data_IF_551789499069
#
_entry.id   IF_551789499069
#
_cell.length_a   1.000
_cell.length_b   1.000
_cell.length_c   1.000
_cell.angle_alpha   90.00
_cell.angle_beta   90.00
_cell.angle_gamma   90.00
#
_symmetry.space_group_name_H-M   'P 1'
#
loop_
_entity.id
_entity.type
_entity.pdbx_description
1 polymer ?
#
# COMPACT_ATOMS: atom_id res chain seq x y z
N UNK A 1 11.09 -12.99 16.25
CA UNK A 1 10.38 -13.72 17.56
C UNK A 1 9.55 -14.47 16.83
N UNK A 2 9.39 -15.54 16.24
CA UNK A 2 8.31 -16.92 16.29
C UNK A 2 7.72 -16.85 17.68
N UNK A 3 6.28 -16.56 17.85
CA UNK A 3 5.17 -16.65 18.95
C UNK A 3 5.00 -17.64 19.07
N UNK A 4 5.62 -18.94 18.64
CA UNK A 4 4.98 -20.46 19.17
C UNK A 4 5.92 -20.83 20.09
N UNK A 5 7.25 -20.64 20.37
CA UNK A 5 8.07 -21.25 21.72
C UNK A 5 7.67 -20.34 22.66
N UNK A 6 7.25 -20.65 23.78
CA UNK A 6 7.58 -20.93 25.04
C UNK A 6 8.55 -20.69 25.69
N UNK A 7 9.07 -19.78 25.68
CA UNK A 7 10.34 -19.40 26.23
C UNK A 7 10.54 -19.54 28.03
N UNK A 8 11.31 -21.10 28.01
CA UNK A 8 11.31 -21.45 29.78
C UNK A 8 12.72 -19.96 29.61
N UNK A 9 12.49 -19.82 31.00
CA UNK A 9 13.35 -19.23 32.14
C UNK A 9 15.13 -19.29 31.88
N UNK A 10 15.56 -20.89 31.10
CA UNK A 10 16.78 -21.37 30.59
C UNK A 10 17.24 -21.00 29.55
N UNK A 11 16.45 -20.32 28.72
CA UNK A 11 16.46 -20.46 27.03
C UNK A 11 17.76 -18.58 27.41
N UNK A 12 18.90 -18.97 26.93
CA UNK A 12 19.36 -17.46 26.55
C UNK A 12 19.50 -17.85 25.16
N UNK A 13 19.09 -16.15 25.00
CA UNK A 13 19.44 -15.84 23.34
C UNK A 13 20.28 -14.33 22.94
N UNK A 14 21.51 -14.02 22.61
CA UNK A 14 21.93 -13.21 21.46
C UNK A 14 21.60 -13.25 20.51
N UNK A 15 20.96 -11.93 20.08
CA UNK A 15 21.00 -12.03 18.51
C UNK A 15 21.52 -10.27 18.20
N UNK A 16 22.27 -10.93 17.04
CA UNK A 16 22.67 -9.30 16.34
C UNK A 16 21.63 -8.28 15.56
N UNK A 17 22.24 -7.05 15.47
CA UNK A 17 21.36 -6.39 14.40
C UNK A 17 21.16 -6.99 13.25
N UNK A 18 20.23 -6.68 11.98
CA UNK A 18 20.19 -7.20 11.49
C UNK A 18 21.00 -6.29 9.98
N UNK A 19 21.44 -7.67 9.34
CA UNK A 19 22.53 -7.60 8.34
C UNK A 19 21.63 -7.38 7.15
N UNK A 20 22.27 -6.80 6.13
CA UNK A 20 21.51 -6.72 4.25
C UNK A 20 20.82 -8.05 4.12
N UNK A 21 20.30 -8.28 3.07
CA UNK A 21 20.22 -9.58 2.47
C UNK A 21 21.80 -10.30 1.76
N UNK A 22 22.04 -11.44 1.56
CA UNK A 22 23.30 -11.92 1.04
C UNK A 22 22.83 -12.41 -0.65
N UNK A 23 22.68 -12.36 -1.66
CA UNK A 23 22.79 -12.60 -2.84
C UNK A 23 23.17 -13.71 -3.99
N UNK A 24 24.78 -13.89 -2.83
CA UNK A 24 26.00 -14.74 -3.31
C UNK A 24 25.81 -16.22 -2.89
N UNK A 25 25.57 -17.11 -4.12
CA UNK A 25 25.34 -18.76 -3.67
C UNK A 25 27.02 -18.81 -4.56
N UNK A 26 27.57 -17.89 -4.61
CA UNK A 26 29.15 -18.63 -5.04
C UNK A 26 29.71 -19.15 -4.11
N UNK A 27 29.22 -19.71 -2.64
CA UNK A 27 29.97 -20.22 -1.91
C UNK A 27 30.96 -20.17 -0.91
N UNK A 28 31.14 -17.94 -1.24
CA UNK A 28 32.32 -17.62 -0.88
C UNK A 28 32.08 -16.54 0.43
N UNK A 29 30.71 -16.53 0.53
CA UNK A 29 30.30 -15.61 1.76
C UNK A 29 30.57 -16.69 3.08
N UNK A 30 30.77 -16.51 4.02
CA UNK A 30 31.28 -17.09 4.97
C UNK A 30 31.04 -16.72 6.55
N UNK A 31 30.03 -17.02 7.18
CA UNK A 31 30.06 -16.76 8.79
C UNK A 31 31.74 -17.47 9.43
N UNK A 32 32.11 -16.77 10.11
CA UNK A 32 33.30 -17.25 10.98
C UNK A 32 33.32 -16.58 12.30
N UNK A 33 33.42 -17.86 13.36
CA UNK A 33 34.02 -17.54 15.10
C UNK A 33 34.56 -18.07 15.29
N UNK A 34 34.99 -18.16 16.88
CA UNK A 34 35.39 -19.41 17.42
C UNK A 34 34.50 -19.41 18.94
N UNK A 35 34.53 -21.37 18.82
CA UNK A 35 33.67 -21.34 19.96
C UNK A 35 34.92 -22.47 20.82
N UNK A 36 33.74 -22.33 21.98
CA UNK A 36 34.89 -23.00 22.96
C UNK A 36 33.92 -23.93 23.96
N UNK A 37 33.71 -25.40 24.20
CA UNK A 37 32.94 -25.70 25.55
C UNK A 37 33.84 -26.13 26.23
N UNK A 38 32.86 -26.54 27.72
CA UNK A 38 33.61 -27.35 28.66
C UNK A 38 32.08 -27.64 29.21
N UNK A 39 32.33 -29.01 30.18
CA UNK A 39 31.44 -29.72 31.29
C UNK A 39 30.54 -30.27 30.12
N UNK A 40 29.02 -30.56 30.64
CA UNK A 40 28.14 -31.13 30.28
C UNK A 40 27.19 -30.33 29.06
N UNK A 41 27.43 -31.18 28.23
CA UNK A 41 27.05 -30.54 26.75
C UNK A 41 25.49 -29.76 27.02
N UNK A 42 25.81 -28.56 27.08
CA UNK A 42 24.59 -27.33 27.04
C UNK A 42 24.09 -27.50 25.62
N UNK A 43 22.94 -27.39 24.99
CA UNK A 43 22.00 -27.61 23.99
C UNK A 43 22.34 -26.44 23.49
N UNK A 44 23.02 -25.76 22.84
CA UNK A 44 23.15 -25.07 22.25
C UNK A 44 23.34 -25.05 20.47
N UNK A 45 22.59 -23.65 19.68
CA UNK A 45 23.27 -23.64 18.29
C UNK A 45 23.50 -21.89 17.90
N UNK A 46 23.74 -22.08 17.18
CA UNK A 46 23.84 -20.44 15.98
C UNK A 46 22.64 -20.91 14.90
N UNK A 47 22.05 -20.02 14.63
CA UNK A 47 21.32 -20.06 13.72
C UNK A 47 21.14 -18.48 13.08
N UNK A 48 20.59 -18.50 11.47
CA UNK A 48 20.34 -17.15 11.11
C UNK A 48 19.07 -17.29 10.95
N UNK A 49 18.57 -15.68 11.23
CA UNK A 49 16.93 -15.71 11.65
C UNK A 49 16.73 -14.93 11.17
N UNK A 50 15.26 -14.39 10.84
CA UNK A 50 14.39 -13.66 9.60
C UNK A 50 13.40 -13.02 10.15
N UNK A 51 13.42 -11.68 9.83
CA UNK A 51 12.44 -10.48 10.04
C UNK A 51 10.90 -11.46 10.17
N UNK A 52 10.41 -11.15 11.40
CA UNK A 52 8.77 -11.57 12.07
C UNK A 52 7.75 -12.04 10.37
N UNK A 53 7.79 -10.86 9.83
CA UNK A 53 7.21 -10.74 8.79
C UNK A 53 7.55 -11.63 7.62
N UNK A 54 8.49 -12.26 7.82
CA UNK A 54 8.54 -13.68 6.35
C UNK A 54 7.69 -14.65 7.41
N UNK A 55 6.84 -15.02 6.67
CA UNK A 55 6.11 -16.05 7.04
C UNK A 55 6.87 -17.39 6.51
N UNK A 56 6.33 -18.53 7.39
CA UNK A 56 7.20 -19.41 7.01
C UNK A 56 8.73 -19.73 7.16
N UNK A 57 9.14 -18.88 7.57
CA UNK A 57 10.53 -18.97 8.01
C UNK A 57 11.46 -19.38 8.64
N UNK A 58 11.74 -20.68 8.74
CA UNK A 58 12.59 -21.86 9.76
C UNK A 58 14.09 -20.99 9.92
N UNK A 59 13.61 -20.91 11.13
CA UNK A 59 15.69 -20.20 11.18
C UNK A 59 16.51 -21.41 11.30
N UNK A 60 17.75 -20.82 9.92
CA UNK A 60 18.57 -21.93 9.34
C UNK A 60 19.99 -21.91 10.23
N UNK A 61 20.20 -23.45 10.97
CA UNK A 61 20.75 -23.78 11.70
C UNK A 61 22.46 -23.65 11.12
N UNK A 62 23.31 -22.77 11.85
CA UNK A 62 24.89 -23.04 10.82
C UNK A 62 25.36 -24.19 11.18
N UNK A 63 25.93 -24.99 10.11
CA UNK A 63 26.35 -26.12 10.72
C UNK A 63 27.65 -26.25 11.49
N UNK A 64 27.71 -26.32 12.23
CA UNK A 64 28.77 -26.47 13.18
C UNK A 64 29.35 -27.85 12.54
N UNK A 65 30.09 -27.57 11.52
CA UNK A 65 30.82 -28.81 10.77
C UNK A 65 32.24 -28.94 11.63
N UNK A 66 32.31 -30.30 12.87
CA UNK A 66 33.29 -30.67 13.00
C UNK A 66 33.99 -31.31 12.40
N UNK A 67 35.95 -30.90 12.27
CA UNK A 67 36.58 -31.33 11.70
C UNK A 67 37.27 -33.10 12.50
N UNK A 68 35.74 -33.25 13.04
CA UNK A 68 36.54 -34.61 13.51
C UNK A 68 37.09 -34.87 15.05
N UNK A 69 36.67 -33.53 15.38
CA UNK A 69 37.11 -33.17 17.38
C UNK A 69 36.31 -32.61 17.89
N UNK A 70 35.94 -33.39 18.92
CA UNK A 70 34.72 -32.76 20.11
C UNK A 70 35.06 -31.34 20.43
N UNK A 71 34.31 -30.04 20.30
CA UNK A 71 34.38 -28.81 20.90
C UNK A 71 34.79 -28.87 22.26
N UNK A 72 35.94 -29.50 22.55
CA UNK A 72 36.14 -29.40 24.00
C UNK A 72 37.24 -29.16 24.41
N UNK A 73 37.10 -28.30 25.84
CA UNK A 73 38.24 -28.10 26.30
C UNK A 73 39.86 -27.04 25.30
N UNK A 74 39.32 -26.55 24.49
CA UNK A 74 40.41 -25.70 23.19
C UNK A 74 39.06 -24.97 22.34
N UNK A 75 39.72 -24.06 22.07
CA UNK A 75 38.63 -22.65 20.77
C UNK A 75 38.91 -23.62 19.78
N UNK A 76 38.25 -23.60 19.15
CA UNK A 76 37.70 -24.55 17.35
C UNK A 76 37.57 -22.94 16.56
N UNK A 77 38.16 -22.96 15.82
CA UNK A 77 37.75 -22.29 14.36
C UNK A 77 36.51 -22.99 13.53
N UNK A 78 35.31 -21.92 13.19
CA UNK A 78 34.17 -22.64 12.63
C UNK A 78 34.22 -21.40 11.66
N UNK A 79 33.82 -21.94 10.26
CA UNK A 79 33.71 -21.56 8.91
C UNK A 79 32.84 -22.19 8.26
N UNK A 80 31.78 -21.43 8.70
CA UNK A 80 30.11 -22.05 7.25
C UNK A 80 29.80 -21.59 6.36
N UNK A 81 29.88 -21.76 5.17
CA UNK A 81 29.11 -21.00 3.94
C UNK A 81 27.96 -20.77 4.30
N UNK A 82 27.44 -19.36 4.25
CA UNK A 82 26.09 -18.70 4.35
C UNK A 82 25.48 -19.09 2.61
N UNK A 83 24.32 -19.69 1.85
CA UNK A 83 24.12 -19.75 0.75
C UNK A 83 23.00 -18.53 0.67
N UNK A 84 22.34 -17.78 -0.42
CA UNK A 84 21.76 -16.95 -0.95
C UNK A 84 20.43 -16.56 0.70
N UNK A 85 21.22 -15.31 1.04
CA UNK A 85 19.84 -15.04 2.12
C UNK A 85 18.98 -13.76 1.34
N UNK A 86 17.85 -14.06 0.79
CA UNK A 86 17.36 -12.91 0.36
C UNK A 86 16.60 -11.72 1.19
N UNK A 87 16.38 -11.93 2.43
CA UNK A 87 15.62 -10.95 3.46
C UNK A 87 17.13 -10.45 4.66
N UNK A 88 16.61 -9.37 4.81
CA UNK A 88 17.55 -8.91 6.03
C UNK A 88 17.61 -9.99 7.03
N UNK A 89 18.72 -10.09 7.98
CA UNK A 89 18.65 -11.19 8.42
C UNK A 89 20.00 -11.53 9.79
N UNK A 90 19.74 -11.70 10.73
CA UNK A 90 20.24 -11.67 12.24
C UNK A 90 21.04 -12.81 12.67
N UNK A 91 22.04 -13.23 12.57
CA UNK A 91 22.52 -14.26 13.89
C UNK A 91 22.76 -14.44 15.09
N UNK A 92 21.66 -15.22 15.34
CA UNK A 92 21.53 -15.66 16.65
C UNK A 92 22.01 -16.72 17.39
N UNK A 93 22.37 -16.79 18.69
CA UNK A 93 22.82 -17.63 19.28
C UNK A 93 21.91 -18.18 20.45
N UNK A 94 21.39 -19.33 20.46
CA UNK A 94 20.72 -19.37 21.46
C UNK A 94 21.02 -20.89 22.21
N UNK A 95 21.25 -20.82 23.71
CA UNK A 95 21.65 -21.88 24.61
C UNK A 95 20.47 -22.34 25.47
N UNK A 96 20.27 -23.81 25.65
CA UNK A 96 19.52 -24.24 26.47
C UNK A 96 20.10 -25.24 27.36
N UNK A 97 19.83 -24.60 28.74
CA UNK A 97 20.39 -25.43 29.60
C UNK A 97 20.15 -26.39 30.63
N UNK A 98 20.16 -27.46 30.56
CA UNK A 98 19.64 -28.67 31.35
C UNK A 98 19.86 -28.47 33.01
N UNK A 99 19.12 -28.35 33.91
CA UNK A 99 19.26 -28.31 35.20
C UNK A 99 19.97 -29.83 35.97
N UNK A 100 21.21 -29.49 35.68
CA UNK A 100 21.50 -30.90 36.33
C UNK A 100 21.81 -30.85 38.07
N UNK A 101 21.96 -31.52 38.55
CA UNK A 101 21.88 -31.74 39.66
C UNK A 101 23.83 -31.76 40.42
N UNK A 102 24.16 -30.73 41.01
CA UNK A 102 25.35 -30.96 41.85
C UNK A 102 26.56 -31.75 41.77
N UNK A 103 27.05 -31.48 40.15
CA UNK A 103 28.72 -31.87 40.09
C UNK A 103 29.78 -30.46 39.79
N UNK A 104 30.47 -30.44 40.23
CA UNK A 104 31.43 -28.91 40.36
C UNK A 104 32.24 -28.98 39.63
N UNK A 105 31.85 -29.32 37.97
CA UNK A 105 32.48 -28.67 36.75
C UNK A 105 31.55 -27.74 36.05
N UNK A 106 32.24 -26.39 36.07
CA UNK A 106 31.67 -24.98 35.53
C UNK A 106 31.63 -25.48 34.06
N UNK A 107 30.12 -25.39 34.00
CA UNK A 107 29.90 -25.93 32.25
C UNK A 107 29.84 -24.51 31.41
N UNK A 108 30.53 -24.64 30.26
CA UNK A 108 30.33 -22.87 29.51
C UNK A 108 30.12 -23.17 28.21
N UNK A 109 29.66 -22.29 27.42
CA UNK A 109 30.08 -22.42 26.00
C UNK A 109 30.22 -20.96 25.90
N UNK A 110 31.42 -20.82 25.16
CA UNK A 110 32.16 -19.15 24.97
C UNK A 110 32.16 -19.04 23.44
N UNK A 111 31.83 -18.60 22.92
CA UNK A 111 31.72 -17.72 21.25
C UNK A 111 32.66 -16.34 21.38
N UNK A 112 33.59 -15.95 20.01
CA UNK A 112 34.10 -15.03 20.16
C UNK A 112 34.68 -14.44 18.66
N UNK A 113 35.14 -13.60 18.45
CA UNK A 113 35.46 -13.17 16.63
C UNK A 113 34.01 -13.51 15.96
N UNK A 114 32.90 -13.42 16.15
CA UNK A 114 31.51 -13.46 15.45
C UNK A 114 32.08 -12.42 13.82
N UNK A 115 32.68 -12.84 12.73
CA UNK A 115 32.82 -12.06 11.74
C UNK A 115 31.95 -13.03 10.55
N UNK A 116 31.26 -11.97 9.29
CA UNK A 116 30.89 -11.94 8.36
C UNK A 116 32.21 -11.79 7.18
N UNK A 117 32.85 -12.98 6.25
CA UNK A 117 33.50 -12.48 5.56
C UNK A 117 32.92 -11.33 4.14
N UNK A 118 33.94 -10.57 3.82
CA UNK A 118 33.24 -9.21 3.28
C UNK A 118 33.01 -9.71 1.76
N UNK A 119 33.21 -10.86 0.99
CA UNK A 119 32.51 -11.20 0.16
C UNK A 119 31.01 -11.49 -0.05
N UNK A 120 30.73 -11.69 1.35
CA UNK A 120 29.32 -11.67 1.75
C UNK A 120 28.56 -10.45 1.07
N UNK A 121 28.98 -9.38 0.86
CA UNK A 121 29.31 -7.88 0.49
C UNK A 121 30.07 -7.00 -0.80
N UNK A 122 30.90 -7.82 -1.00
CA UNK A 122 31.69 -7.44 -2.10
C UNK A 122 30.99 -6.98 -3.27
N UNK A 123 29.57 -7.99 -3.75
CA UNK A 123 28.85 -8.05 -4.62
C UNK A 123 27.76 -7.38 -4.38
N UNK A 124 27.19 -6.83 -3.18
CA UNK A 124 25.82 -5.98 -3.44
C UNK A 124 25.58 -5.14 -4.30
N UNK A 125 26.54 -4.59 -4.84
CA UNK A 125 26.15 -3.64 -6.36
C UNK A 125 26.61 -4.45 -7.34
N UNK A 126 27.06 -5.63 -8.02
CA UNK A 126 26.69 -6.35 -8.98
C UNK A 126 25.36 -7.18 -8.93
N UNK A 127 24.64 -7.91 -7.77
CA UNK A 127 23.68 -8.51 -7.71
C UNK A 127 22.62 -7.73 -7.19
N UNK A 128 22.24 -6.89 -7.89
CA UNK A 128 20.70 -6.05 -7.16
C UNK A 128 20.00 -7.50 -7.23
N UNK A 129 18.98 -7.74 -6.23
CA UNK A 129 17.88 -8.58 -5.87
C UNK A 129 17.04 -8.37 -6.99
N UNK A 130 16.95 -7.61 -7.34
CA UNK A 130 15.70 -7.65 -8.49
C UNK A 130 15.95 -7.73 -9.84
N UNK A 131 16.94 -8.11 -9.95
CA UNK A 131 17.49 -8.57 -11.77
C UNK A 131 17.73 -7.01 -12.82
N UNK A 132 17.73 -7.59 -13.57
CA UNK A 132 17.39 -6.43 -15.00
C UNK A 132 15.94 -6.34 -14.96
N UNK A 133 15.01 -5.27 -13.93
CA UNK A 133 13.95 -4.85 -14.44
C UNK A 133 14.07 -3.42 -14.10
N UNK A 134 13.37 -2.89 -15.19
CA UNK A 134 13.13 -1.59 -15.66
C UNK A 134 11.91 -0.52 -15.15
N UNK A 135 10.40 -1.62 -14.80
CA UNK A 135 9.45 -1.63 -14.54
C UNK A 135 8.85 -2.34 -13.88
N UNK A 136 7.99 -2.01 -12.54
CA UNK A 136 6.75 -2.60 -11.87
C UNK A 136 5.62 -2.03 -11.84
N UNK A 137 4.53 -2.86 -12.06
CA UNK A 137 3.21 -2.06 -11.81
C UNK A 137 2.73 -2.72 -10.55
N UNK A 138 2.05 -2.02 -9.35
CA UNK A 138 1.11 -2.23 -8.72
C UNK A 138 -0.67 -1.48 -8.57
N UNK A 139 -1.18 -2.65 -8.63
CA UNK A 139 -2.74 -2.51 -9.02
C UNK A 139 -4.35 -3.39 -8.16
N UNK A 140 -5.14 -2.78 -8.44
CA UNK A 140 -6.41 -3.37 -7.52
C UNK A 140 -6.47 -4.58 -7.93
N UNK A 141 -5.60 -5.27 -8.73
CA UNK A 141 -5.50 -6.90 -8.81
C UNK A 141 -6.96 -7.36 -9.50
N UNK A 142 -7.36 -6.55 -10.20
CA UNK A 142 -8.45 -6.68 -10.49
C UNK A 142 -10.17 -6.74 -9.72
N UNK A 143 -9.82 -6.47 -8.39
CA UNK A 143 -11.21 -5.60 -7.71
C UNK A 143 -11.94 -4.50 -8.32
N UNK A 144 -12.66 -4.65 -8.14
CA UNK A 144 -13.77 -3.23 -8.54
C UNK A 144 -14.50 -2.81 -7.50
N UNK A 145 -15.27 -1.30 -7.36
CA UNK A 145 -15.94 -0.90 -6.58
C UNK A 145 -15.79 -0.96 -4.98
N UNK A 146 -16.68 -2.22 -4.59
CA UNK A 146 -16.61 -2.54 -3.22
C UNK A 146 -15.66 -3.15 -2.63
N UNK A 147 -15.21 -4.13 -3.54
CA UNK A 147 -14.76 -5.13 -3.31
C UNK A 147 -13.21 -4.80 -2.64
N UNK A 148 -12.46 -5.94 -1.53
CA UNK A 148 -11.74 -6.03 -0.91
C UNK A 148 -10.40 -6.68 -2.19
N UNK A 149 -9.42 -5.93 -2.33
CA UNK A 149 -7.98 -6.48 -3.06
C UNK A 149 -8.08 -7.69 -2.27
N UNK A 150 -8.01 -8.35 -2.94
CA UNK A 150 -7.82 -10.32 -2.52
C UNK A 150 -6.14 -10.60 -2.81
N UNK A 151 -5.54 -10.98 -1.83
CA UNK A 151 -3.98 -11.67 -2.03
C UNK A 151 -4.16 -12.39 -3.09
N UNK A 152 -5.17 -13.48 -2.72
CA UNK A 152 -5.34 -14.89 -3.88
C UNK A 152 -4.84 -13.87 -5.46
N UNK A 153 -6.03 -13.11 -5.77
CA UNK A 153 -6.34 -12.58 -6.74
C UNK A 153 -5.08 -11.63 -8.01
N UNK A 154 -4.53 -11.19 -6.23
CA UNK A 154 -3.12 -10.85 -6.96
C UNK A 154 -1.86 -11.64 -7.63
N UNK A 155 -1.82 -12.22 -6.82
CA UNK A 155 -1.09 -13.90 -6.83
C UNK A 155 -1.55 -14.52 -8.23
N UNK A 156 -2.37 -14.59 -8.47
CA UNK A 156 -3.21 -15.33 -10.10
C UNK A 156 -2.72 -14.53 -11.20
N UNK A 157 -2.66 -13.27 -11.26
CA UNK A 157 -2.66 -12.14 -12.02
C UNK A 157 -2.03 -12.57 -13.24
N UNK A 158 -0.35 -13.67 -12.65
CA UNK A 158 0.54 -14.07 -13.74
C UNK A 158 1.11 -12.92 -14.57
N UNK A 159 2.10 -13.46 -15.22
CA UNK A 159 3.06 -12.49 -16.16
C UNK A 159 3.68 -11.16 -15.52
N UNK A 160 3.73 -11.18 -14.03
CA UNK A 160 4.01 -9.74 -13.63
C UNK A 160 5.76 -9.79 -13.60
N UNK A 161 6.31 -8.89 -14.06
CA UNK A 161 7.73 -8.72 -14.19
C UNK A 161 8.26 -7.16 -13.21
N UNK A 162 9.20 -7.66 -12.49
CA UNK A 162 9.65 -6.74 -11.62
C UNK A 162 9.92 -7.72 -10.21
N UNK A 163 10.21 -6.69 -9.00
CA UNK A 163 10.84 -7.37 -7.90
C UNK A 163 9.50 -7.71 -6.46
N UNK A 164 8.56 -8.22 -7.50
CA UNK A 164 7.30 -8.28 -6.77
C UNK A 164 7.24 -9.59 -5.23
N UNK A 165 8.17 -10.11 -5.26
CA UNK A 165 9.37 -10.74 -3.85
C UNK A 165 8.84 -9.81 -2.61
N UNK A 166 9.49 -8.78 -2.85
CA UNK A 166 8.98 -7.23 -1.85
C UNK A 166 7.88 -6.68 -1.96
N UNK A 167 7.07 -7.43 -2.39
CA UNK A 167 5.73 -6.57 -2.22
C UNK A 167 4.39 -7.34 -1.37
N UNK A 168 3.79 -6.59 -0.49
CA UNK A 168 3.12 -7.27 0.83
C UNK A 168 1.71 -6.68 0.29
N UNK A 169 0.60 -7.53 0.47
CA UNK A 169 -1.16 -7.36 0.33
C UNK A 169 -1.38 -7.13 1.27
N UNK A 170 -2.59 -6.54 2.00
CA UNK A 170 -3.25 -6.43 3.42
C UNK A 170 -4.12 -5.61 3.06
N UNK A 171 -5.51 -6.21 3.13
CA UNK A 171 -7.25 -5.65 2.80
C UNK A 171 -6.72 -4.22 2.02
N UNK A 172 -6.71 -3.77 0.82
CA UNK A 172 -6.62 -2.80 0.41
C UNK A 172 -4.93 -1.69 0.35
N UNK A 173 -4.77 -2.55 0.85
CA UNK A 173 -2.76 -1.68 1.05
C UNK A 173 -2.14 -2.93 0.75
N UNK A 174 -1.21 -1.68 -0.20
CA UNK A 174 0.13 -2.92 -0.83
C UNK A 174 1.16 -1.74 -0.58
N UNK A 175 2.10 -2.69 0.37
CA UNK A 175 3.15 -2.31 0.83
C UNK A 175 4.19 -2.66 0.11
N UNK A 176 4.82 -1.63 -0.89
CA UNK A 176 6.30 -2.28 -1.22
C UNK A 176 7.58 -1.92 -0.36
N UNK A 177 8.46 -3.44 -0.31
CA UNK A 177 9.97 -2.59 0.53
C UNK A 177 10.70 -2.60 -0.52
N UNK A 178 11.81 -1.49 -0.37
CA UNK A 178 12.46 -0.79 -1.07
C UNK A 178 13.80 -1.85 -1.58
N UNK A 179 14.03 -2.67 -2.59
CA UNK A 179 15.06 -3.62 -2.64
C UNK A 179 16.18 -2.98 -2.67
N UNK A 180 16.33 -2.22 -2.84
CA UNK A 180 17.95 -1.43 -3.28
C UNK A 180 18.10 0.10 -3.18
N UNK A 181 19.29 0.72 -2.97
CA UNK A 181 19.00 2.29 -2.74
C UNK A 181 19.09 3.11 -4.07
N UNK A 182 18.20 3.25 -5.09
CA UNK A 182 18.79 3.59 -6.18
C UNK A 182 17.52 5.12 -6.16
N UNK A 183 17.59 6.02 -7.32
CA UNK A 183 17.13 6.85 -7.82
C UNK A 183 15.89 6.10 -8.74
N UNK A 184 14.63 6.47 -8.49
CA UNK A 184 13.29 5.69 -8.41
C UNK A 184 12.35 6.78 -9.19
N UNK A 185 11.70 6.86 -10.72
CA UNK A 185 10.42 7.54 -11.03
C UNK A 185 9.08 6.03 -10.98
N UNK A 186 8.01 7.07 -9.84
CA UNK A 186 6.95 6.68 -9.41
C UNK A 186 5.88 7.04 -10.37
N UNK A 187 5.51 6.21 -11.26
CA UNK A 187 4.23 6.69 -11.98
C UNK A 187 2.99 6.18 -11.14
N UNK A 188 2.17 7.21 -10.50
CA UNK A 188 1.02 7.25 -9.88
C UNK A 188 -0.49 7.29 -10.70
N UNK A 189 -1.77 6.70 -11.29
CA UNK A 189 -2.34 6.96 -11.84
C UNK A 189 -3.83 7.06 -11.16
N UNK A 190 -4.84 7.93 -10.60
CA UNK A 190 -5.98 7.89 -10.00
C UNK A 190 -6.66 6.56 -10.45
N UNK A 191 -7.63 5.86 -9.75
CA UNK A 191 -8.65 5.24 -10.11
C UNK A 191 -9.37 5.64 -11.32
N UNK A 192 -9.98 4.80 -12.13
CA UNK A 192 -10.56 5.03 -13.03
C UNK A 192 -11.94 4.94 -12.40
N UNK A 193 -13.03 5.94 -13.01
CA UNK A 193 -14.50 5.72 -12.52
C UNK A 193 -15.48 4.48 -12.88
N UNK A 194 -16.64 4.40 -12.80
CA UNK A 194 -17.79 3.38 -13.47
C UNK A 194 -17.68 4.18 -14.75
N UNK A 195 -18.31 3.15 -15.51
CA UNK A 195 -17.91 3.56 -17.06
C UNK A 195 -19.66 3.12 -17.68
N UNK A 196 -19.94 3.48 -18.64
CA UNK A 196 -21.17 2.94 -19.81
C UNK A 196 -20.71 2.44 -20.65
N UNK A 197 -21.01 1.70 -21.54
CA UNK A 197 -21.02 1.17 -22.22
C UNK A 197 -20.86 1.67 -23.54
N UNK A 198 -21.41 2.83 -23.44
CA UNK A 198 -21.07 4.00 -25.21
C UNK A 198 -20.75 4.97 -24.85
N UNK A 199 -19.67 5.17 -23.73
CA UNK A 199 -19.05 6.12 -23.22
C UNK A 199 -17.94 6.20 -24.36
N UNK A 200 -17.31 7.52 -25.16
CA UNK A 200 -16.36 7.88 -26.23
C UNK A 200 -15.31 8.37 -25.03
N UNK A 201 -15.67 8.96 -23.95
CA UNK A 201 -14.33 9.48 -23.16
C UNK A 201 -14.40 8.68 -21.97
N UNK A 202 -13.12 7.91 -21.99
CA UNK A 202 -12.47 7.09 -20.78
C UNK A 202 -12.41 7.85 -19.62
N UNK A 203 -13.35 7.59 -18.69
CA UNK A 203 -12.99 8.69 -17.30
C UNK A 203 -11.82 7.67 -16.15
N UNK A 204 -11.00 8.47 -16.95
CA UNK A 204 -9.51 7.99 -16.29
C UNK A 204 -8.74 8.75 -15.16
N UNK A 205 -8.64 8.34 -14.33
CA UNK A 205 -7.91 8.95 -13.09
C UNK A 205 -6.79 10.13 -13.62
N UNK A 206 -6.50 10.92 -12.99
CA UNK A 206 -5.33 11.88 -13.51
C UNK A 206 -3.64 11.19 -12.80
N UNK A 207 -2.97 11.15 -13.95
CA UNK A 207 -1.76 10.40 -13.56
C UNK A 207 -0.63 11.54 -12.67
N UNK A 208 0.10 11.09 -12.04
CA UNK A 208 1.38 11.84 -11.21
C UNK A 208 2.98 11.58 -11.39
N UNK A 209 3.78 11.90 -12.20
CA UNK A 209 4.81 11.27 -11.61
C UNK A 209 6.17 11.73 -11.45
N UNK A 210 6.77 10.81 -10.30
CA UNK A 210 7.84 11.86 -8.98
C UNK A 210 8.73 10.87 -9.40
N UNK A 211 9.92 11.56 -8.96
CA UNK A 211 11.57 10.98 -9.12
C UNK A 211 11.96 11.08 -7.47
N UNK A 212 12.49 9.95 -7.07
CA UNK A 212 13.03 10.09 -6.11
C UNK A 212 13.71 9.38 -5.46
N UNK A 213 14.80 9.72 -4.77
CA UNK A 213 15.91 8.56 -3.95
C UNK A 213 15.21 7.82 -3.09
N UNK A 214 15.12 6.26 -3.46
CA UNK A 214 14.44 5.48 -1.91
C UNK A 214 15.68 4.60 -1.53
N UNK A 215 15.66 4.78 -0.70
CA UNK A 215 16.80 3.70 0.37
C UNK A 215 16.50 2.38 0.39
N UNK A 216 17.09 1.25 0.28
CA UNK A 216 16.71 -0.26 0.86
C UNK A 216 15.76 0.01 2.17
N UNK A 217 15.13 -0.85 2.02
CA UNK A 217 14.18 -0.86 3.28
C UNK A 217 13.15 0.13 3.52
N UNK A 218 13.44 0.76 3.23
CA UNK A 218 12.10 1.50 3.28
C UNK A 218 10.92 1.68 2.40
N UNK A 219 9.90 1.63 3.70
CA UNK A 219 8.32 1.28 2.74
C UNK A 219 7.75 2.35 2.25
N UNK A 220 6.75 1.55 0.75
CA UNK A 220 6.24 2.84 0.13
C UNK A 220 5.20 1.78 0.47
N UNK A 221 4.09 3.13 1.37
CA UNK A 221 2.56 2.30 1.01
C UNK A 221 1.74 2.71 0.09
N UNK A 222 1.35 2.28 -0.71
CA UNK A 222 0.57 1.92 -1.85
C UNK A 222 -0.88 2.01 -1.62
N UNK A 223 -1.64 2.88 -1.39
CA UNK A 223 -3.05 2.85 -1.26
C UNK A 223 -3.75 2.95 -3.05
N UNK A 224 -3.82 1.71 -3.18
CA UNK A 224 -4.75 1.99 -4.77
C UNK A 224 -6.48 1.79 -4.49
N UNK A 225 -6.90 2.82 -5.45
CA UNK A 225 -8.14 2.98 -5.79
C UNK A 225 -8.55 1.97 -6.79
N UNK A 226 -10.08 1.52 -6.47
CA UNK A 226 -10.65 0.53 -7.67
C UNK A 226 -11.39 0.79 -8.50
N UNK A 227 -11.51 0.58 -9.90
CA UNK A 227 -12.22 1.04 -10.88
C UNK A 227 -13.83 0.83 -9.96
N UNK A 228 -14.87 2.41 -10.09
CA UNK A 228 -16.09 2.34 -9.97
C UNK A 228 -16.84 1.58 -10.51
N UNK A 229 -18.01 0.92 -9.69
CA UNK A 229 -18.76 0.01 -10.26
C UNK A 229 -19.57 0.52 -11.32
N UNK A 230 -19.77 -0.31 -12.53
CA UNK A 230 -20.42 0.24 -13.93
C UNK A 230 -21.69 -0.48 -14.17
N UNK A 231 -22.84 0.38 -13.77
CA UNK A 231 -23.85 -0.43 -14.16
C UNK A 231 -24.65 -1.66 -14.65
N UNK A 232 -23.93 -1.77 -15.61
CA UNK A 232 -24.17 -2.39 -17.18
C UNK A 232 -23.17 -4.10 -16.64
N UNK A 233 -22.03 -4.26 -15.69
CA UNK A 233 -21.48 -5.17 -15.39
C UNK A 233 -22.38 -5.97 -14.33
N UNK A 234 -21.93 -7.45 -15.18
CA UNK A 234 -22.23 -8.62 -14.37
C UNK A 234 -22.63 -8.78 -12.94
N UNK A 235 -21.28 -8.44 -13.12
CA UNK A 235 -21.15 -8.87 -11.37
C UNK A 235 -21.59 -7.77 -10.38
N UNK A 236 -22.53 -6.75 -10.50
CA UNK A 236 -23.03 -5.60 -9.94
C UNK A 236 -24.61 -5.60 -9.52
N UNK A 237 -25.11 -5.79 -8.62
CA UNK A 237 -26.12 -5.77 -8.07
C UNK A 237 -26.60 -4.65 -8.11
N UNK A 238 -27.83 -4.26 -8.95
CA UNK A 238 -28.52 -3.11 -9.33
C UNK A 238 -29.89 -3.12 -8.71
N UNK A 239 -30.18 -2.07 -8.14
CA UNK A 239 -31.22 -1.80 -7.06
C UNK A 239 -32.27 -1.24 -8.02
N UNK A 240 -31.69 -0.23 -8.72
CA UNK A 240 -32.71 -0.07 -10.14
C UNK A 240 -33.68 -0.59 -10.94
N UNK A 241 -34.51 0.29 -10.98
CA UNK A 241 -35.64 -0.05 -11.75
C UNK A 241 -35.05 -0.88 -13.10
N UNK A 242 -35.80 -1.74 -14.05
CA UNK A 242 -35.23 -2.82 -14.80
C UNK A 242 -35.06 -2.12 -15.92
N UNK A 243 -36.49 -0.92 -16.38
CA UNK A 243 -36.63 -0.41 -17.61
C UNK A 243 -35.31 1.12 -17.44
N UNK A 244 -34.74 1.13 -16.70
CA UNK A 244 -33.79 2.13 -15.91
C UNK A 244 -32.48 1.45 -16.82
N UNK A 245 -32.30 0.48 -16.42
CA UNK A 245 -31.32 -0.98 -16.66
C UNK A 245 -31.04 -0.84 -18.06
N UNK A 246 -32.22 -1.39 -18.92
CA UNK A 246 -32.52 -1.59 -20.54
C UNK A 246 -31.87 -0.57 -20.92
N UNK A 247 -32.44 0.91 -20.62
CA UNK A 247 -31.93 1.80 -21.10
C UNK A 247 -30.62 2.42 -21.36
N UNK A 248 -30.14 1.98 -19.99
CA UNK A 248 -28.55 2.33 -19.79
C UNK A 248 -27.66 1.85 -20.72
N UNK A 249 -27.88 0.04 -20.32
CA UNK A 249 -26.99 -0.89 -20.78
C UNK A 249 -27.56 -1.88 -21.86
N UNK A 250 -28.77 -1.07 -22.82
CA UNK A 250 -29.22 -1.73 -23.73
C UNK A 250 -28.37 -1.15 -25.42
N UNK A 251 -27.65 -1.88 -25.88
CA UNK A 251 -27.20 -1.88 -27.31
C UNK A 251 -27.98 -1.96 -28.04
N UNK A 252 -28.97 -1.16 -28.46
CA UNK A 252 -29.15 -0.84 -29.85
C UNK A 252 -30.65 0.37 -29.99
N UNK A 253 -29.79 1.54 -30.12
CA UNK A 253 -30.67 2.35 -31.02
C UNK A 253 -29.80 4.02 -30.99
N UNK A 254 -29.52 4.02 -31.82
CA UNK A 254 -28.81 4.93 -32.97
C UNK A 254 -29.05 6.27 -32.26
N UNK A 255 -27.67 6.85 -32.10
CA UNK A 255 -27.68 8.27 -31.47
C UNK A 255 -28.30 9.06 -30.60
N UNK A 256 -29.06 8.33 -29.46
CA UNK A 256 -29.69 9.31 -28.73
C UNK A 256 -28.71 10.02 -28.01
N UNK A 257 -28.26 11.19 -28.52
CA UNK A 257 -27.97 12.27 -27.66
C UNK A 257 -29.34 12.24 -26.34
N UNK A 258 -28.43 12.33 -25.55
CA UNK A 258 -29.26 13.47 -24.55
C UNK A 258 -29.23 14.72 -25.02
N UNK A 259 -30.72 14.77 -25.06
CA UNK A 259 -30.94 16.40 -25.17
C UNK A 259 -30.85 16.62 -23.66
N UNK A 260 -29.60 17.32 -23.42
CA UNK A 260 -29.31 17.76 -22.54
C UNK A 260 -28.19 19.10 -23.20
N UNK A 261 -28.33 20.03 -22.05
CA UNK A 261 -27.27 21.50 -22.24
C UNK A 261 -26.52 20.62 -20.88
N UNK A 262 -25.05 21.04 -21.74
CA UNK A 262 -24.13 20.79 -20.95
C UNK A 262 -23.57 22.32 -20.37
N UNK A 263 -23.64 22.53 -19.24
CA UNK A 263 -22.63 23.66 -18.37
C UNK A 263 -21.39 23.46 -17.67
N UNK A 264 -20.45 24.51 -18.42
CA UNK A 264 -19.13 23.69 -18.09
C UNK A 264 -18.33 25.41 -17.60
N UNK A 265 -16.97 25.07 -16.67
CA UNK A 265 -16.13 26.16 -16.50
C UNK A 265 -15.08 25.30 -16.50
N UNK A 266 -14.01 25.23 -16.42
CA UNK A 266 -12.36 24.83 -16.60
C UNK A 266 -11.51 25.86 -17.87
N UNK A 267 -10.39 25.11 -17.28
CA UNK A 267 -8.75 25.59 -18.00
C UNK A 267 -9.14 24.34 -18.81
N UNK A 268 -8.72 24.29 -20.44
CA UNK A 268 -8.47 22.87 -21.29
C UNK A 268 -7.79 21.73 -21.28
N UNK A 269 -7.06 22.17 -19.37
CA UNK A 269 -6.04 21.13 -19.57
C UNK A 269 -5.64 20.89 -17.64
N UNK A 270 -6.15 21.29 -17.55
CA UNK A 270 -5.98 20.68 -15.53
C UNK A 270 -6.83 20.66 -14.80
N UNK A 271 -7.87 21.37 -14.50
CA UNK A 271 -9.25 21.66 -13.63
C UNK A 271 -10.16 22.16 -14.83
N UNK A 272 -11.77 21.47 -13.89
CA UNK A 272 -12.98 21.96 -14.47
C UNK A 272 -14.39 20.84 -14.24
N UNK A 273 -15.41 21.95 -13.57
CA UNK A 273 -16.39 21.58 -13.46
C UNK A 273 -17.56 21.53 -14.53
N UNK A 274 -18.50 20.63 -14.00
CA UNK A 274 -19.60 20.68 -15.35
C UNK A 274 -21.36 20.07 -14.48
N UNK A 275 -21.99 20.29 -14.99
CA UNK A 275 -23.61 20.40 -14.92
C UNK A 275 -24.42 20.14 -15.99
N UNK A 276 -24.65 18.54 -15.94
CA UNK A 276 -25.23 18.18 -16.96
C UNK A 276 -26.70 18.35 -16.57
N UNK A 277 -27.82 19.04 -17.77
CA UNK A 277 -29.18 19.33 -17.18
C UNK A 277 -29.79 18.81 -18.34
N UNK A 278 -30.79 17.79 -18.17
CA UNK A 278 -31.88 17.78 -19.32
C UNK A 278 -32.49 19.05 -19.70
N UNK A 279 -32.69 18.92 -21.17
CA UNK A 279 -33.61 19.56 -22.04
C UNK A 279 -34.60 20.42 -21.52
N UNK A 280 -35.49 18.96 -20.66
CA UNK A 280 -36.71 19.64 -19.76
C UNK A 280 -37.06 19.89 -18.96
N UNK A 281 -35.66 20.59 -18.28
CA UNK A 281 -35.44 21.93 -17.58
C UNK A 281 -34.74 22.95 -17.68
N UNK A 282 -33.94 22.96 -19.25
CA UNK A 282 -33.64 24.16 -19.31
C UNK A 282 -34.45 25.05 -18.89
N UNK A 283 -35.60 25.31 -19.52
CA UNK A 283 -36.44 26.41 -19.15
C UNK A 283 -36.43 26.83 -17.29
N UNK A 284 -35.87 25.36 -16.80
CA UNK A 284 -36.14 26.02 -15.18
C UNK A 284 -34.71 26.25 -14.82
N UNK A 285 -34.04 26.45 -15.32
CA UNK A 285 -32.30 27.03 -15.16
C UNK A 285 -33.02 28.65 -14.77
N UNK A 286 -32.94 29.14 -13.74
CA UNK A 286 -32.60 30.18 -13.45
C UNK A 286 -31.47 31.28 -13.17
N UNK A 287 -30.45 30.95 -12.99
CA UNK A 287 -29.04 31.26 -13.08
C UNK A 287 -27.91 30.33 -13.15
N UNK A 288 -27.13 30.28 -13.97
CA UNK A 288 -25.56 29.71 -14.09
C UNK A 288 -24.44 30.77 -13.69
N UNK A 289 -23.78 30.44 -12.68
CA UNK A 289 -22.87 31.12 -12.20
C UNK A 289 -21.14 30.00 -12.31
N UNK A 290 -20.66 31.01 -12.36
CA UNK A 290 -19.06 30.47 -12.95
C UNK A 290 -18.31 31.34 -11.90
N UNK A 291 -17.76 30.42 -10.74
CA UNK A 291 -16.63 31.20 -9.94
C UNK A 291 -15.22 30.75 -10.27
N UNK A 292 -14.78 29.98 -10.84
CA UNK A 292 -13.87 29.52 -11.35
C UNK A 292 -13.70 28.23 -11.85
N UNK A 293 -12.52 27.55 -12.09
CA UNK A 293 -12.04 26.79 -13.24
C UNK A 293 -12.83 25.04 -12.14
N UNK A 294 -12.97 25.56 -10.74
CA UNK A 294 -13.05 24.32 -9.75
C UNK A 294 -14.69 24.35 -8.81
N UNK A 295 -15.49 25.48 -9.39
CA UNK A 295 -16.59 26.03 -8.24
C UNK A 295 -17.41 26.29 -9.45
N UNK A 296 -18.40 26.19 -9.73
CA UNK A 296 -19.97 26.05 -10.30
C UNK A 296 -20.95 26.06 -10.07
N UNK A 297 -21.89 26.92 -9.76
CA UNK A 297 -23.60 26.66 -9.60
C UNK A 297 -24.30 26.61 -10.20
N UNK A 298 -25.35 26.36 -10.45
CA UNK A 298 -26.66 26.46 -11.32
C UNK A 298 -27.67 26.72 -10.45
N UNK A 299 -28.67 27.41 -10.26
CA UNK A 299 -29.90 27.67 -9.63
C UNK A 299 -30.97 26.93 -10.66
N UNK A 300 -31.90 25.79 -10.46
CA UNK A 300 -33.24 25.12 -10.77
C UNK A 300 -34.64 25.85 -10.11
N UNK A 301 -35.36 26.56 -10.56
CA UNK A 301 -36.57 27.17 -10.30
C UNK A 301 -37.34 25.90 -10.26
N UNK A 302 -37.91 25.32 -9.13
CA UNK A 302 -38.65 24.60 -9.23
C UNK A 302 -40.40 24.49 -8.31
N UNK A 303 -41.61 24.98 -8.85
CA UNK A 303 -42.71 25.44 -8.56
C UNK A 303 -42.41 26.83 -7.22
N UNK A 304 -42.46 26.44 -6.57
CA UNK A 304 -41.97 27.27 -5.50
C UNK A 304 -40.48 27.66 -4.53
N UNK A 305 -39.34 26.72 -4.67
CA UNK A 305 -37.96 27.01 -4.66
C UNK A 305 -37.14 26.87 -5.33
N UNK A 306 -36.30 27.27 -4.95
CA UNK A 306 -34.62 27.83 -5.86
C UNK A 306 -33.88 26.45 -5.70
N UNK A 307 -33.42 26.03 -5.79
CA UNK A 307 -32.29 24.69 -5.64
C UNK A 307 -31.24 25.11 -6.03
N UNK A 308 -29.92 24.93 -5.18
CA UNK A 308 -28.79 25.52 -5.53
C UNK A 308 -27.98 24.42 -5.87
N UNK A 309 -27.27 23.97 -6.81
CA UNK A 309 -26.49 22.73 -7.12
C UNK A 309 -24.95 23.29 -7.30
N UNK A 310 -24.11 22.80 -6.67
CA UNK A 310 -23.19 23.44 -6.78
C UNK A 310 -22.06 22.19 -7.44
N UNK A 311 -21.35 22.24 -8.67
CA UNK A 311 -20.41 21.42 -9.34
C UNK A 311 -18.80 21.82 -8.45
N UNK A 312 -18.44 20.78 -7.95
CA UNK A 312 -17.13 21.26 -7.08
C UNK A 312 -16.27 20.17 -7.27
N UNK A 313 -14.87 21.24 -7.57
CA UNK A 313 -13.52 20.12 -7.43
C UNK A 313 -12.48 20.64 -6.55
N UNK A 314 -12.42 20.27 -5.38
CA UNK A 314 -11.63 20.27 -4.46
C UNK A 314 -10.19 20.42 -4.64
N UNK A 315 -9.30 21.66 -3.76
CA UNK A 315 -7.64 20.93 -4.16
C UNK A 315 -7.48 19.66 -3.89
N UNK A 316 -6.55 19.19 -4.17
CA UNK A 316 -5.61 17.58 -3.96
C UNK A 316 -5.01 18.02 -2.85
N UNK A 317 -4.52 16.83 -1.76
CA UNK A 317 -4.46 16.67 -0.63
C UNK A 317 -2.57 17.22 -0.61
N UNK A 318 -1.92 17.14 -1.74
CA UNK A 318 -0.40 18.11 -1.97
C UNK A 318 -0.89 19.52 -2.17
N UNK A 319 -1.73 20.08 -2.28
CA UNK A 319 -2.21 21.30 -2.37
C UNK A 319 -1.95 22.09 -1.47
N UNK A 320 -1.36 23.36 -1.49
CA UNK A 320 -0.58 24.25 0.03
C UNK A 320 -2.21 24.64 0.30
N UNK A 321 -2.31 24.78 2.09
CA UNK A 321 -3.40 24.84 2.49
C UNK A 321 -4.18 26.31 2.59
N UNK A 322 -3.17 27.12 2.13
CA UNK A 322 -3.95 28.61 1.52
C UNK A 322 -4.73 28.39 0.38
N UNK A 323 -4.70 27.39 -0.73
CA UNK A 323 -5.19 26.71 -1.57
C UNK A 323 -7.16 26.66 -1.33
N UNK A 324 -6.48 25.62 0.19
CA UNK A 324 -7.61 24.32 0.20
C UNK A 324 -8.47 25.56 0.93
N UNK A 325 -8.50 26.77 2.00
CA UNK A 325 -8.88 27.67 2.83
C UNK A 325 -9.55 28.23 1.75
N UNK A 326 -8.89 28.90 0.70
CA UNK A 326 -9.62 29.76 -0.51
C UNK A 326 -11.02 28.90 -1.15
N UNK A 327 -10.50 27.70 -1.60
CA UNK A 327 -11.79 26.79 -1.68
C UNK A 327 -13.07 27.02 -1.06
N UNK A 328 -12.42 26.36 0.42
CA UNK A 328 -13.17 26.16 1.45
C UNK A 328 -14.39 27.31 1.85
N UNK A 329 -13.67 28.21 2.04
CA UNK A 329 -13.96 29.87 2.22
C UNK A 329 -15.09 29.98 0.98
N UNK A 330 -14.81 30.14 -0.44
CA UNK A 330 -15.63 30.45 -1.70
C UNK A 330 -16.57 29.66 -1.48
N UNK A 331 -16.57 28.04 -1.25
CA UNK A 331 -17.95 27.73 -1.27
C UNK A 331 -18.92 27.91 0.15
N UNK A 332 -18.36 28.50 1.07
CA UNK A 332 -19.17 28.75 2.35
C UNK A 332 -19.76 29.77 1.89
N UNK A 333 -18.87 31.19 1.40
CA UNK A 333 -19.54 32.34 1.03
C UNK A 333 -20.69 32.21 -0.01
N UNK A 334 -20.38 31.14 -0.72
CA UNK A 334 -21.81 30.78 -2.01
C UNK A 334 -22.98 30.19 -1.69
N UNK A 335 -22.51 29.19 -1.08
CA UNK A 335 -24.08 28.77 0.03
C UNK A 335 -25.04 28.55 0.81
N UNK A 336 -26.28 28.25 0.25
CA UNK A 336 -27.58 29.33 0.84
C UNK A 336 -28.50 28.12 1.50
N UNK A 337 -29.62 28.64 2.26
CA UNK A 337 -30.49 27.77 2.69
C UNK A 337 -30.90 26.60 1.95
N UNK A 338 -30.90 25.94 0.72
CA UNK A 338 -30.83 24.80 0.04
C UNK A 338 -30.09 24.59 -1.24
N UNK A 339 -29.31 24.11 -0.83
CA UNK A 339 -27.99 23.69 -1.52
C UNK A 339 -27.39 21.99 -1.51
N UNK A 340 -27.40 21.15 -3.01
CA UNK A 340 -26.81 20.21 -2.98
C UNK A 340 -25.71 20.29 -3.80
N UNK A 341 -24.22 20.13 -2.65
CA UNK A 341 -22.98 20.30 -3.36
C UNK A 341 -22.51 18.79 -3.67
N UNK A 342 -22.19 18.71 -5.35
CA UNK A 342 -21.34 17.49 -5.64
C UNK A 342 -20.27 17.67 -6.36
N UNK A 343 -19.46 16.68 -6.39
CA UNK A 343 -18.20 16.31 -6.93
C UNK A 343 -16.91 15.96 -6.33
N UNK A 344 -15.85 15.85 -6.87
CA UNK A 344 -14.56 15.82 -6.02
C UNK A 344 -14.10 16.18 -4.71
N UNK A 345 -14.34 15.97 -4.09
CA UNK A 345 -13.87 17.15 -2.26
C UNK A 345 -12.61 17.23 -2.08
N UNK A 346 -11.69 15.51 -2.95
CA UNK A 346 -10.31 15.40 -2.57
C UNK A 346 -10.39 15.09 -0.86
N UNK A 347 -11.19 14.63 0.53
CA UNK A 347 -11.23 14.51 1.31
C UNK A 347 -11.45 12.99 1.49
N UNK A 348 -10.80 12.28 2.23
CA UNK A 348 -10.98 10.63 3.45
C UNK A 348 -11.86 10.97 4.84
N UNK A 349 -12.71 11.26 4.55
CA UNK A 349 -13.93 10.98 5.52
C UNK A 349 -13.81 9.62 6.87
N UNK A 350 -13.31 8.88 6.07
CA UNK A 350 -13.20 7.36 6.94
C UNK A 350 -14.18 6.05 7.35
N UNK A 351 -13.92 5.62 7.70
CA UNK A 351 -14.67 4.23 8.10
C UNK A 351 -15.45 4.13 10.29
N UNK A 352 -15.05 5.92 10.38
CA UNK A 352 -15.82 6.03 11.62
C UNK A 352 -16.47 7.04 11.54
N UNK A 353 -17.26 6.97 12.44
CA UNK A 353 -18.27 8.38 12.35
C UNK A 353 -17.72 9.27 13.51
N UNK A 354 -17.23 9.01 14.49
CA UNK A 354 -16.99 9.82 15.35
C UNK A 354 -17.23 11.14 15.57
N UNK A 355 -18.56 11.00 16.10
CA UNK A 355 -19.74 11.91 16.51
C UNK A 355 -20.16 12.67 15.00
N UNK A 356 -19.72 13.00 14.03
CA UNK A 356 -20.56 13.49 13.00
C UNK A 356 -21.89 12.93 12.81
N UNK A 357 -23.17 13.90 12.60
CA UNK A 357 -24.39 13.24 12.08
C UNK A 357 -24.30 12.57 10.52
N UNK A 358 -23.79 12.71 9.43
CA UNK A 358 -22.99 12.17 8.46
C UNK A 358 -21.62 11.56 8.54
N UNK A 359 -21.70 10.43 8.15
CA UNK A 359 -19.87 10.07 8.24
C UNK A 359 -20.04 8.33 8.43
N UNK A 360 -18.72 7.65 8.35
CA UNK A 360 -18.60 6.64 8.63
C UNK A 360 -19.09 5.45 7.57
N UNK A 361 -19.31 5.81 6.18
CA UNK A 361 -18.94 4.83 4.92
C UNK A 361 -17.99 4.99 4.09
N UNK A 362 -16.96 6.48 4.72
CA UNK A 362 -15.23 6.48 4.02
C UNK A 362 -14.72 5.17 3.90
N UNK A 363 -14.02 5.08 3.46
CA UNK A 363 -13.15 3.74 2.87
C UNK A 363 -11.42 3.60 3.96
N UNK A 364 -11.41 3.22 4.96
CA UNK A 364 -9.81 3.54 5.90
C UNK A 364 -9.90 4.83 7.02
N UNK A 365 -8.59 5.38 7.32
CA UNK A 365 -8.43 6.17 8.24
C UNK A 365 -9.03 7.61 7.68
N UNK A 366 -9.52 8.54 8.46
CA UNK A 366 -9.96 9.93 8.03
C UNK A 366 -8.57 10.84 8.05
N UNK A 367 -8.60 11.31 6.84
CA UNK A 367 -7.82 12.91 6.49
C UNK A 367 -8.58 13.73 7.05
N UNK A 368 -7.26 14.94 7.11
CA UNK A 368 -7.76 16.45 7.46
C UNK A 368 -8.93 16.58 6.01
N UNK A 369 -8.68 16.37 5.22
CA UNK A 369 -9.73 17.02 4.00
C UNK A 369 -11.12 16.12 4.23
N UNK A 370 -11.28 15.45 4.93
CA UNK A 370 -12.42 14.70 5.40
C UNK A 370 -12.85 14.84 6.53
N UNK A 371 -12.20 15.50 7.37
CA UNK A 371 -12.48 16.17 8.54
C UNK A 371 -13.79 17.61 8.33
N UNK A 372 -12.77 18.14 7.24
CA UNK A 372 -13.20 19.43 6.54
C UNK A 372 -14.61 19.40 5.43
N UNK A 373 -15.03 18.25 5.19
CA UNK A 373 -15.90 17.54 4.74
C UNK A 373 -17.38 17.23 5.65
N UNK A 374 -16.91 16.66 6.89
CA UNK A 374 -17.73 16.44 8.07
C UNK A 374 -18.09 17.35 8.90
N UNK A 375 -16.95 18.77 8.69
CA UNK A 375 -17.40 19.78 9.30
C UNK A 375 -18.50 20.64 8.75
N UNK A 376 -18.30 20.34 7.10
CA UNK A 376 -18.84 21.31 6.19
C UNK A 376 -20.46 20.66 6.71
N UNK A 377 -20.68 19.73 6.59
CA UNK A 377 -22.12 19.04 6.63
C UNK A 377 -22.81 18.85 7.77
N UNK A 378 -22.17 19.21 8.74
CA UNK A 378 -23.23 19.31 10.42
C UNK A 378 -23.58 20.81 9.96
#
# INVERSE_FOLDING_TARGET
>A
MNQNRSLSARDTLFTSPFFPPVFNDDGRCKLRFYAVQSGIPAGWSMSIIRPTWVHDAAALKVPIKDEGRRIERSWHRISSTLGPLFFPFAVQIAANWAALPSTHENSFVAVDDISLSVECFDKANQLSPSGNWTSMVVDSCGSTGTQHIQKNKCFLRGHRHGPYQYLFTDNQLQIWTVPETLHYRLFACGAQGGSFPQEEVGNFGGCVTVDVDLKVGSKLLISIGQKGESPCDKQVRNSMRRDVVDTLCGASDGNRLLNALLLFTGDKTTSGVGIIVSERFRDAIASVERFNDRLMKVVIAAERRRYHLFSAYAPQSGCSERAKDEFWSLLDEKTAEVVIVAGDLNGHVGAAKDGYGCGGLGFGSRNAGGERILEYAE
#
